data_IF_570015536213
#
_entry.id   IF_570015536213
#
_cell.length_a   1.000
_cell.length_b   1.000
_cell.length_c   1.000
_cell.angle_alpha   90.00
_cell.angle_beta   90.00
_cell.angle_gamma   90.00
#
_symmetry.space_group_name_H-M   'P 1'
#
loop_
_entity.id
_entity.type
_entity.pdbx_description
1 polymer ?
#
# COMPACT_ATOMS: atom_id res chain seq x y z
N UNK A 1 -12.80 22.34 -13.21
CA UNK A 1 -13.79 23.23 -12.53
C UNK A 1 -14.47 24.17 -13.83
N UNK A 2 -15.67 23.89 -13.95
CA UNK A 2 -16.86 24.42 -14.62
C UNK A 2 -17.94 24.94 -13.86
N UNK A 3 -18.20 25.91 -13.78
CA UNK A 3 -19.79 26.52 -12.98
C UNK A 3 -20.54 26.60 -13.54
N UNK A 4 -21.51 26.51 -12.73
CA UNK A 4 -23.21 27.00 -12.75
C UNK A 4 -23.58 27.56 -13.30
N UNK A 5 -24.57 27.30 -14.10
CA UNK A 5 -26.39 28.39 -14.37
C UNK A 5 -27.65 27.72 -14.23
N UNK A 6 -28.17 27.00 -13.49
CA UNK A 6 -29.52 26.66 -13.60
C UNK A 6 -30.01 27.78 -13.80
N UNK A 7 -31.03 27.39 -14.96
CA UNK A 7 -32.15 28.39 -15.45
C UNK A 7 -33.61 27.86 -15.43
N UNK A 8 -34.37 28.48 -14.15
CA UNK A 8 -35.72 28.33 -13.94
C UNK A 8 -36.32 29.11 -15.24
N UNK A 9 -37.21 28.82 -15.53
CA UNK A 9 -38.07 29.44 -16.20
C UNK A 9 -39.54 29.92 -14.90
N UNK A 10 -39.52 30.76 -14.48
CA UNK A 10 -41.19 31.24 -13.82
C UNK A 10 -41.92 32.12 -14.88
N UNK A 11 -43.50 31.20 -15.12
CA UNK A 11 -44.11 31.83 -15.97
C UNK A 11 -45.85 31.32 -15.94
N UNK A 12 -46.13 31.80 -14.71
CA UNK A 12 -47.61 31.55 -14.55
C UNK A 12 -48.69 32.36 -16.02
N UNK A 13 -49.15 31.48 -16.49
CA UNK A 13 -50.25 31.91 -17.19
C UNK A 13 -51.29 31.26 -16.34
N UNK A 14 -52.29 31.99 -15.87
CA UNK A 14 -53.72 31.53 -15.50
C UNK A 14 -54.75 31.78 -17.10
N UNK A 15 -55.22 30.85 -16.96
CA UNK A 15 -56.41 30.60 -18.32
C UNK A 15 -57.71 29.77 -16.99
N UNK A 16 -58.18 30.11 -16.96
CA UNK A 16 -59.77 30.25 -17.42
C UNK A 16 -60.37 28.92 -16.94
N UNK A 17 -61.29 28.82 -16.09
CA UNK A 17 -62.45 27.79 -15.53
C UNK A 17 -63.18 28.31 -16.33
N UNK A 18 -63.66 27.21 -17.35
CA UNK A 18 -64.48 26.67 -17.95
C UNK A 18 -65.39 26.42 -17.12
N UNK A 19 -66.82 26.27 -16.50
CA UNK A 19 -67.59 25.81 -16.03
C UNK A 19 -68.59 25.04 -16.95
N UNK A 20 -68.38 23.82 -17.83
CA UNK A 20 -69.33 23.29 -18.71
C UNK A 20 -69.60 21.89 -18.15
N UNK A 21 -70.90 22.12 -17.57
CA UNK A 21 -71.56 21.39 -16.75
C UNK A 21 -71.51 20.01 -17.07
N UNK A 22 -71.03 19.20 -16.67
CA UNK A 22 -70.17 17.93 -16.33
C UNK A 22 -71.64 16.72 -15.96
N UNK A 23 -72.36 16.56 -16.00
CA UNK A 23 -73.71 15.52 -15.69
C UNK A 23 -72.42 14.55 -16.38
N UNK A 24 -71.90 13.76 -16.17
CA UNK A 24 -70.91 12.63 -16.68
C UNK A 24 -71.57 11.51 -15.43
N UNK A 25 -72.46 10.90 -16.49
CA UNK A 25 -73.18 10.00 -15.93
C UNK A 25 -72.38 8.36 -15.54
N UNK A 26 -71.92 7.96 -14.50
CA UNK A 26 -70.92 6.75 -14.08
C UNK A 26 -71.66 5.32 -14.50
N UNK A 27 -71.26 5.16 -16.00
CA UNK A 27 -72.10 4.28 -16.59
C UNK A 27 -71.37 2.76 -15.70
N UNK A 28 -71.52 2.46 -14.63
CA UNK A 28 -71.60 1.32 -14.08
C UNK A 28 -72.16 1.39 -12.29
N UNK A 29 -72.89 2.35 -12.22
CA UNK A 29 -73.60 2.54 -10.88
C UNK A 29 -75.08 2.27 -10.65
N UNK A 30 -76.23 1.61 -9.99
CA UNK A 30 -77.30 1.67 -10.00
C UNK A 30 -77.95 3.01 -10.39
N UNK A 31 -77.59 3.96 -10.12
CA UNK A 31 -78.32 5.17 -10.44
C UNK A 31 -78.25 5.76 -11.92
N UNK A 32 -77.41 4.84 -13.15
CA UNK A 32 -77.19 5.30 -13.81
C UNK A 32 -78.45 5.03 -14.92
N UNK A 33 -78.87 3.17 -14.03
CA UNK A 33 -80.10 2.41 -14.98
C UNK A 33 -81.56 2.49 -13.90
N UNK A 34 -81.39 3.46 -13.36
CA UNK A 34 -82.61 4.21 -12.70
C UNK A 34 -83.19 5.07 -13.65
N UNK A 35 -81.63 5.95 -14.12
CA UNK A 35 -82.30 6.74 -15.30
C UNK A 35 -82.27 6.50 -16.67
N UNK A 36 -81.93 5.39 -16.96
CA UNK A 36 -82.58 5.22 -18.32
C UNK A 36 -83.67 4.73 -18.59
N UNK A 37 -84.38 4.62 -17.12
CA UNK A 37 -85.90 3.56 -17.10
C UNK A 37 -86.87 4.80 -16.88
N UNK A 38 -86.43 5.97 -16.63
CA UNK A 38 -87.41 6.98 -16.55
C UNK A 38 -87.20 7.92 -17.79
N UNK A 39 -86.17 7.70 -18.63
CA UNK A 39 -86.28 8.41 -20.13
C UNK A 39 -87.19 7.97 -20.84
N UNK A 40 -88.14 8.98 -21.78
CA UNK A 40 -89.08 8.72 -22.79
C UNK A 40 -88.67 9.45 -24.01
N UNK A 41 -87.48 10.51 -23.92
CA UNK A 41 -87.28 10.68 -25.09
C UNK A 41 -86.28 10.35 -25.96
N UNK A 42 -86.46 10.00 -27.32
CA UNK A 42 -85.49 9.67 -28.31
C UNK A 42 -84.10 10.36 -28.52
N UNK A 43 -84.28 11.71 -28.38
CA UNK A 43 -83.46 12.76 -28.22
C UNK A 43 -82.27 12.26 -27.38
N UNK A 44 -82.59 12.34 -25.88
CA UNK A 44 -82.38 12.20 -24.70
C UNK A 44 -81.36 10.84 -24.90
N UNK A 45 -82.26 9.30 -25.52
CA UNK A 45 -81.81 8.08 -25.27
C UNK A 45 -80.45 8.43 -26.19
N UNK A 46 -80.42 8.94 -27.28
CA UNK A 46 -79.30 9.00 -28.05
C UNK A 46 -77.77 9.92 -27.83
N UNK A 47 -78.35 10.75 -27.13
CA UNK A 47 -77.40 11.41 -26.37
C UNK A 47 -76.30 10.41 -25.69
N UNK A 48 -77.23 9.73 -24.57
CA UNK A 48 -76.85 8.98 -23.47
C UNK A 48 -76.41 7.62 -23.74
N UNK A 49 -76.67 6.80 -25.30
CA UNK A 49 -76.23 6.28 -26.08
C UNK A 49 -74.72 6.30 -26.62
N UNK A 50 -74.43 7.64 -27.36
CA UNK A 50 -72.86 8.18 -27.57
C UNK A 50 -72.43 8.56 -26.20
N UNK A 51 -72.77 8.66 -25.08
CA UNK A 51 -71.70 9.01 -24.12
C UNK A 51 -71.57 7.58 -23.46
N UNK A 52 -72.18 6.90 -23.59
CA UNK A 52 -72.02 5.00 -23.46
C UNK A 52 -71.00 4.74 -23.73
N UNK A 53 -71.07 5.29 -25.25
CA UNK A 53 -70.14 4.18 -26.52
C UNK A 53 -68.61 5.54 -26.07
N UNK A 54 -68.72 6.57 -26.02
CA UNK A 54 -67.61 7.22 -25.39
C UNK A 54 -67.02 6.67 -24.27
N UNK A 55 -67.71 6.51 -23.41
CA UNK A 55 -66.73 5.47 -21.90
C UNK A 55 -66.61 4.84 -22.19
N UNK A 56 -67.21 3.40 -22.88
CA UNK A 56 -66.85 2.13 -23.80
C UNK A 56 -65.40 2.21 -23.95
N UNK A 57 -65.43 2.94 -24.83
CA UNK A 57 -64.14 3.42 -26.01
C UNK A 57 -62.96 3.73 -24.93
N UNK A 58 -63.31 4.51 -24.02
CA UNK A 58 -62.04 4.85 -23.07
C UNK A 58 -61.91 4.33 -21.98
N UNK A 59 -62.64 3.14 -21.50
CA UNK A 59 -62.42 1.97 -21.01
C UNK A 59 -61.49 0.77 -21.66
N UNK A 60 -61.70 0.69 -22.55
CA UNK A 60 -60.81 0.14 -23.55
C UNK A 60 -59.71 0.27 -24.11
N UNK A 61 -59.60 1.68 -23.66
CA UNK A 61 -57.76 2.42 -24.45
C UNK A 61 -57.27 2.35 -22.83
N UNK A 62 -58.01 2.40 -21.81
CA UNK A 62 -57.32 2.28 -20.48
C UNK A 62 -56.57 0.53 -20.06
N UNK A 63 -57.69 -0.24 -20.99
CA UNK A 63 -57.36 -1.70 -20.31
C UNK A 63 -56.91 -1.85 -21.48
N UNK A 64 -56.59 -1.87 -23.29
CA UNK A 64 -55.38 -1.82 -23.53
C UNK A 64 -53.83 -1.15 -23.31
N UNK A 65 -53.91 -0.10 -22.53
CA UNK A 65 -52.48 0.22 -21.96
C UNK A 65 -52.43 -0.32 -20.99
N UNK A 66 -53.14 -0.97 -20.26
CA UNK A 66 -52.98 -1.74 -18.86
C UNK A 66 -52.35 -2.95 -18.88
N UNK A 67 -52.60 -3.65 -20.46
CA UNK A 67 -52.27 -4.92 -20.98
C UNK A 67 -51.02 -4.60 -21.35
N UNK A 68 -50.38 -3.24 -21.95
CA UNK A 68 -49.86 -3.01 -22.62
C UNK A 68 -48.37 -3.30 -21.98
N UNK A 69 -48.68 -2.86 -20.42
CA UNK A 69 -47.63 -2.52 -19.46
C UNK A 69 -47.25 -3.66 -19.14
N UNK A 70 -48.35 -5.06 -18.29
CA UNK A 70 -48.05 -6.35 -18.01
C UNK A 70 -46.90 -6.90 -18.92
N UNK A 71 -46.60 -6.30 -20.55
CA UNK A 71 -45.79 -7.26 -21.08
C UNK A 71 -44.31 -6.84 -20.89
N UNK A 72 -44.11 -5.14 -20.36
CA UNK A 72 -42.86 -4.80 -20.63
C UNK A 72 -42.31 -5.30 -18.68
N UNK A 73 -43.46 -5.44 -17.98
CA UNK A 73 -42.97 -5.86 -16.25
C UNK A 73 -42.42 -7.28 -16.58
N UNK A 74 -42.80 -8.31 -17.22
CA UNK A 74 -42.50 -9.22 -17.35
C UNK A 74 -41.43 -9.40 -17.89
N UNK A 75 -40.51 -8.62 -19.14
CA UNK A 75 -39.74 -8.32 -19.37
C UNK A 75 -38.58 -7.90 -18.57
N UNK A 76 -38.80 -6.51 -17.84
CA UNK A 76 -38.31 -5.71 -16.58
C UNK A 76 -37.62 -7.41 -15.56
N UNK A 77 -38.85 -7.81 -15.09
CA UNK A 77 -38.90 -9.18 -14.04
C UNK A 77 -37.27 -10.44 -14.52
N UNK A 78 -37.93 -10.53 -16.36
CA UNK A 78 -37.07 -11.62 -16.84
C UNK A 78 -35.27 -10.87 -16.89
N UNK A 79 -35.23 -9.37 -17.16
CA UNK A 79 -33.82 -8.79 -17.09
C UNK A 79 -33.37 -9.22 -15.41
N UNK A 80 -34.40 -8.60 -14.83
CA UNK A 80 -34.16 -8.59 -12.87
C UNK A 80 -33.20 -9.89 -12.63
N UNK A 81 -34.04 -11.10 -13.11
CA UNK A 81 -34.02 -13.07 -12.60
C UNK A 81 -32.71 -12.84 -13.40
N UNK A 82 -32.05 -12.69 -14.85
CA UNK A 82 -30.95 -12.61 -15.00
C UNK A 82 -29.92 -11.69 -14.64
N UNK A 83 -29.97 -10.78 -13.86
CA UNK A 83 -29.40 -9.96 -13.28
C UNK A 83 -28.40 -10.50 -12.17
N UNK A 84 -29.60 -10.98 -11.38
CA UNK A 84 -29.56 -12.09 -10.43
C UNK A 84 -28.39 -13.17 -10.29
N UNK A 85 -28.67 -13.78 -11.29
CA UNK A 85 -27.51 -15.68 -11.45
C UNK A 85 -26.93 -14.74 -12.01
N UNK A 86 -26.52 -13.31 -12.56
CA UNK A 86 -24.98 -12.97 -12.54
C UNK A 86 -24.37 -12.17 -11.36
N UNK A 87 -25.24 -11.36 -10.49
CA UNK A 87 -25.21 -11.58 -8.64
C UNK A 87 -23.70 -12.49 -7.97
N UNK A 88 -24.92 -14.15 -7.77
CA UNK A 88 -24.29 -15.23 -7.46
C UNK A 88 -23.24 -15.70 -7.77
N UNK A 89 -23.16 -15.70 -9.30
CA UNK A 89 -21.32 -15.71 -9.81
C UNK A 89 -20.67 -14.82 -9.44
N UNK A 90 -20.92 -13.70 -9.21
CA UNK A 90 -19.85 -11.88 -8.84
C UNK A 90 -19.73 -12.98 -7.60
N UNK A 91 -20.54 -13.00 -6.66
CA UNK A 91 -20.33 -13.53 -5.19
C UNK A 91 -19.54 -14.52 -4.94
N UNK A 92 -19.47 -15.24 -5.53
CA UNK A 92 -18.79 -16.86 -5.93
C UNK A 92 -16.88 -16.51 -6.12
N UNK A 93 -17.30 -15.83 -7.67
CA UNK A 93 -15.66 -15.29 -8.03
C UNK A 93 -15.13 -14.49 -6.16
N UNK A 94 -16.29 -13.22 -5.94
CA UNK A 94 -15.50 -12.32 -4.83
C UNK A 94 -15.35 -12.96 -3.85
N UNK A 95 -15.67 -14.21 -3.34
CA UNK A 95 -15.53 -15.47 -1.95
C UNK A 95 -13.97 -15.63 -2.66
N UNK A 96 -13.78 -16.28 -3.67
CA UNK A 96 -12.63 -17.33 -3.78
C UNK A 96 -11.41 -15.80 -3.86
N UNK A 97 -11.30 -14.73 -4.41
CA UNK A 97 -10.85 -13.89 -4.73
C UNK A 97 -9.87 -13.66 -3.40
N UNK A 98 -10.92 -13.71 -1.94
CA UNK A 98 -10.97 -13.13 -0.50
C UNK A 98 -9.88 -14.82 -0.13
N UNK A 99 -10.28 -15.47 -0.56
CA UNK A 99 -9.79 -16.95 0.07
C UNK A 99 -8.26 -16.72 -0.25
N UNK A 100 -7.90 -16.36 -1.73
CA UNK A 100 -6.63 -16.08 -2.58
C UNK A 100 -6.13 -15.28 -1.95
N UNK A 101 -6.90 -14.13 -2.05
CA UNK A 101 -6.00 -12.87 -0.52
C UNK A 101 -5.35 -13.15 0.02
N UNK A 102 -6.24 -13.65 0.90
CA UNK A 102 -5.74 -14.18 2.62
C UNK A 102 -4.80 -15.30 1.99
N UNK A 103 -5.05 -16.13 1.41
CA UNK A 103 -3.86 -17.16 1.54
C UNK A 103 -2.36 -16.69 1.21
N UNK A 104 -2.88 -15.82 0.28
CA UNK A 104 -1.43 -14.86 -0.16
C UNK A 104 -0.89 -14.00 0.70
N UNK A 105 -1.47 -13.18 1.23
CA UNK A 105 -1.24 -12.79 2.36
C UNK A 105 -0.35 -13.36 3.61
N UNK A 106 -1.13 -14.79 3.92
CA UNK A 106 -0.41 -15.59 5.29
C UNK A 106 0.70 -15.91 4.21
N UNK A 107 1.04 -16.24 3.06
CA UNK A 107 2.14 -16.76 2.74
C UNK A 107 3.06 -15.56 3.00
N UNK A 108 2.92 -14.00 2.44
CA UNK A 108 3.84 -12.98 2.52
C UNK A 108 4.35 -13.08 4.12
N UNK A 109 3.51 -13.23 4.59
CA UNK A 109 3.90 -13.34 6.10
C UNK A 109 4.96 -14.20 7.06
N UNK A 110 4.33 -15.38 6.36
CA UNK A 110 5.06 -16.39 6.33
C UNK A 110 7.01 -16.55 5.70
N UNK A 111 7.08 -15.70 4.32
CA UNK A 111 8.07 -15.33 4.00
C UNK A 111 8.91 -14.02 4.68
N UNK A 112 8.18 -13.45 4.88
CA UNK A 112 8.75 -11.75 5.80
C UNK A 112 9.47 -12.72 6.88
N UNK A 113 8.76 -13.24 7.36
CA UNK A 113 9.24 -13.98 9.13
C UNK A 113 10.51 -14.47 8.49
N UNK A 114 10.49 -15.45 7.36
CA UNK A 114 11.61 -16.27 7.16
C UNK A 114 12.86 -15.15 6.81
N UNK A 115 12.70 -14.11 6.07
CA UNK A 115 13.56 -13.24 5.97
C UNK A 115 14.12 -12.63 7.07
N UNK A 116 13.39 -12.27 7.88
CA UNK A 116 13.79 -11.88 8.86
C UNK A 116 14.60 -12.58 9.90
N UNK A 117 14.51 -14.08 9.86
CA UNK A 117 15.30 -15.10 10.59
C UNK A 117 16.28 -15.10 9.65
N UNK A 118 16.80 -14.98 8.63
CA UNK A 118 17.74 -15.12 7.62
C UNK A 118 18.64 -13.97 8.00
N UNK A 119 18.00 -12.76 7.87
CA UNK A 119 18.99 -11.28 8.30
C UNK A 119 19.63 -11.27 9.28
N UNK A 120 18.64 -12.00 10.47
CA UNK A 120 19.12 -12.12 12.06
C UNK A 120 20.34 -12.95 11.89
N UNK A 121 20.20 -14.46 11.25
CA UNK A 121 21.31 -15.22 11.04
C UNK A 121 22.44 -14.60 10.00
N UNK A 122 22.03 -13.68 9.26
CA UNK A 122 23.31 -13.04 8.52
C UNK A 122 24.05 -11.86 9.37
N UNK A 123 23.44 -11.30 10.13
CA UNK A 123 23.92 -10.45 10.30
C UNK A 123 24.79 -11.23 11.50
N UNK A 124 24.70 -12.07 12.23
CA UNK A 124 25.73 -12.55 13.21
C UNK A 124 26.23 -13.42 13.11
N UNK A 125 26.36 -13.90 11.33
CA UNK A 125 27.99 -13.93 10.63
C UNK A 125 28.52 -13.07 10.16
N UNK A 126 27.78 -12.24 9.69
CA UNK A 126 29.15 -10.99 9.23
C UNK A 126 29.07 -10.53 10.52
N UNK A 127 28.72 -10.37 11.94
CA UNK A 127 29.93 -10.02 12.87
C UNK A 127 30.32 -10.98 13.25
N UNK A 128 30.72 -12.66 12.85
CA UNK A 128 31.43 -13.37 13.46
C UNK A 128 32.46 -13.16 11.99
N UNK A 129 32.75 -12.70 10.71
CA UNK A 129 33.62 -12.43 10.22
C UNK A 129 34.26 -11.21 10.38
N UNK A 130 33.84 -10.14 10.33
CA UNK A 130 34.41 -9.04 11.25
C UNK A 130 35.52 -9.53 12.61
N UNK A 131 34.93 -10.32 13.22
CA UNK A 131 35.99 -10.21 14.53
C UNK A 131 36.91 -11.12 13.71
N UNK A 132 36.81 -12.09 12.92
CA UNK A 132 37.23 -13.31 12.04
C UNK A 132 38.68 -12.51 11.53
N UNK A 133 38.16 -11.40 10.57
CA UNK A 133 38.93 -10.03 10.10
C UNK A 133 40.00 -9.91 10.94
N UNK A 134 38.97 -8.94 12.10
CA UNK A 134 39.88 -8.70 13.16
C UNK A 134 41.22 -9.17 13.69
N UNK A 135 41.13 -10.83 13.64
CA UNK A 135 42.04 -11.56 14.45
C UNK A 135 43.17 -11.44 13.10
N UNK A 136 42.95 -11.54 11.96
CA UNK A 136 43.82 -11.48 10.70
C UNK A 136 44.54 -10.46 10.76
N UNK A 137 43.98 -9.24 10.78
CA UNK A 137 44.52 -8.12 10.94
C UNK A 137 45.59 -8.30 11.87
N UNK A 138 44.99 -8.81 13.21
CA UNK A 138 46.32 -8.23 14.16
C UNK A 138 47.59 -9.50 14.43
N UNK A 139 46.79 -10.45 13.53
CA UNK A 139 48.36 -11.75 13.27
C UNK A 139 49.11 -10.67 12.14
N UNK A 140 48.74 -10.20 10.92
CA UNK A 140 49.46 -9.54 9.86
C UNK A 140 50.45 -8.69 10.51
N UNK A 141 49.66 -7.90 11.33
CA UNK A 141 50.45 -6.94 12.20
C UNK A 141 51.79 -7.05 12.90
N UNK A 142 51.45 -8.38 13.90
CA UNK A 142 52.54 -9.09 14.64
C UNK A 142 53.51 -9.56 13.43
N UNK A 143 53.13 -9.61 12.25
CA UNK A 143 54.46 -10.58 11.60
C UNK A 143 54.71 -9.42 10.89
N UNK A 144 54.23 -8.34 10.51
CA UNK A 144 54.27 -6.94 9.85
C UNK A 144 55.53 -6.26 10.95
N UNK A 145 55.73 -6.23 12.13
CA UNK A 145 55.97 -5.59 12.69
C UNK A 145 57.57 -6.31 13.17
N UNK A 146 57.45 -7.84 13.56
CA UNK A 146 58.61 -8.87 13.55
C UNK A 146 59.70 -8.39 11.81
N UNK A 147 58.86 -8.74 10.63
CA UNK A 147 59.63 -8.04 9.65
C UNK A 147 60.57 -6.81 9.51
N UNK A 148 59.82 -6.06 9.96
CA UNK A 148 59.53 -4.29 9.82
C UNK A 148 61.36 -4.13 10.68
N UNK A 149 60.83 -4.49 12.11
CA UNK A 149 62.49 -4.37 13.12
C UNK A 149 63.29 -5.29 12.66
N UNK A 150 63.15 -6.64 11.65
CA UNK A 150 64.62 -7.18 11.10
C UNK A 150 64.71 -6.23 9.86
N UNK A 151 63.91 -5.64 9.62
CA UNK A 151 64.58 -4.87 8.39
C UNK A 151 64.74 -3.50 8.55
N UNK A 152 64.89 -3.38 10.22
CA UNK A 152 65.44 -2.00 10.39
C UNK A 152 64.67 -0.26 9.71
N UNK A 153 63.03 -1.10 9.45
CA UNK A 153 62.22 0.06 9.06
C UNK A 153 61.47 0.42 10.66
N UNK A 154 62.16 1.44 11.15
CA UNK A 154 61.31 1.83 12.72
C UNK A 154 59.48 2.43 12.38
N UNK A 155 59.75 3.27 11.33
CA UNK A 155 58.56 3.56 11.49
C UNK A 155 57.18 3.35 10.15
N UNK A 156 57.35 2.40 9.62
CA UNK A 156 56.75 1.39 9.13
C UNK A 156 56.20 -0.33 10.48
N UNK A 157 56.88 -0.29 11.59
CA UNK A 157 57.08 -1.18 12.45
C UNK A 157 56.12 -0.29 13.84
N UNK A 158 56.32 0.95 13.63
CA UNK A 158 55.19 2.39 14.53
C UNK A 158 53.75 1.80 14.04
N UNK A 159 53.48 1.88 12.77
CA UNK A 159 52.42 1.94 12.18
C UNK A 159 51.68 0.62 12.66
N UNK A 160 52.37 -0.25 12.59
CA UNK A 160 51.86 -1.72 12.65
C UNK A 160 51.29 -1.77 13.88
N UNK A 161 52.19 -1.24 14.77
CA UNK A 161 51.62 -1.60 16.72
C UNK A 161 50.56 -0.51 16.88
N UNK A 162 50.60 0.45 16.27
CA UNK A 162 49.30 1.56 16.37
C UNK A 162 48.08 0.96 16.01
N UNK A 163 48.07 0.23 14.64
CA UNK A 163 46.65 -0.73 14.09
C UNK A 163 46.46 -1.40 15.06
N UNK A 164 47.38 -2.12 15.06
CA UNK A 164 46.93 -3.39 16.18
C UNK A 164 46.67 -2.85 18.07
N UNK A 165 47.36 -2.14 18.39
CA UNK A 165 46.26 -1.41 19.45
C UNK A 165 45.11 -0.58 18.80
N UNK A 166 44.55 0.10 17.54
CA UNK A 166 43.66 0.12 17.76
C UNK A 166 42.38 -0.72 17.20
N UNK A 167 42.74 -1.87 16.07
CA UNK A 167 41.70 -3.08 16.39
C UNK A 167 41.52 -4.04 17.52
N UNK A 168 42.34 -4.04 18.51
CA UNK A 168 42.52 -4.24 20.39
C UNK A 168 41.21 -3.38 21.06
N UNK A 169 41.46 -2.22 20.60
CA UNK A 169 40.78 -1.58 21.50
C UNK A 169 38.90 -2.03 20.88
N UNK A 170 38.80 -2.05 19.86
CA UNK A 170 37.45 -2.88 18.99
C UNK A 170 37.12 -4.25 19.28
N UNK A 171 37.77 -4.91 19.54
CA UNK A 171 37.36 -6.21 19.45
C UNK A 171 38.35 -7.01 21.04
N UNK A 172 38.38 -6.62 21.45
CA UNK A 172 39.33 -6.70 23.33
C UNK A 172 38.91 -8.60 23.48
N UNK A 173 38.48 -9.21 23.02
CA UNK A 173 38.21 -10.64 22.85
C UNK A 173 40.06 -11.30 22.97
N UNK A 174 40.72 -10.44 22.58
CA UNK A 174 42.24 -11.34 22.23
C UNK A 174 42.69 -12.13 23.17
N UNK A 175 43.05 -12.98 22.92
CA UNK A 175 43.61 -14.11 23.95
C UNK A 175 45.14 -12.55 24.58
N UNK A 176 45.54 -13.29 25.64
CA UNK A 176 46.62 -12.23 26.74
C UNK A 176 47.60 -12.56 25.55
N UNK A 177 48.10 -13.63 24.99
CA UNK A 177 49.33 -13.69 24.83
C UNK A 177 49.69 -12.92 23.04
N UNK A 178 48.72 -12.47 22.34
CA UNK A 178 49.00 -12.07 21.31
C UNK A 178 49.35 -10.20 21.77
N UNK A 179 48.70 -9.88 22.86
CA UNK A 179 48.45 -8.62 23.10
C UNK A 179 49.97 -9.10 23.63
N UNK A 180 50.56 -9.39 24.95
CA UNK A 180 51.58 -9.69 25.17
C UNK A 180 52.98 -9.67 24.28
N UNK A 181 53.27 -10.29 23.29
CA UNK A 181 54.31 -10.06 22.30
C UNK A 181 53.98 -8.67 21.48
N UNK A 182 53.17 -8.30 21.33
CA UNK A 182 52.44 -6.82 20.78
C UNK A 182 53.33 -6.11 21.42
N UNK A 183 53.22 -6.40 22.96
CA UNK A 183 54.03 -5.30 24.12
C UNK A 183 55.11 -5.51 24.18
N UNK A 184 55.77 -6.37 24.23
CA UNK A 184 57.10 -7.28 23.55
C UNK A 184 58.00 -6.24 22.56
N UNK A 185 57.44 -6.97 21.35
CA UNK A 185 57.60 -5.54 20.47
C UNK A 185 57.83 -4.40 20.41
N UNK A 186 56.93 -3.86 20.80
CA UNK A 186 56.45 -2.44 21.07
C UNK A 186 57.67 -1.99 22.32
N UNK A 187 58.47 -2.67 23.61
CA UNK A 187 59.01 -2.54 24.29
C UNK A 187 60.61 -2.71 23.71
N UNK A 188 60.37 -3.42 22.67
CA UNK A 188 61.86 -3.46 21.50
C UNK A 188 62.12 -2.57 20.96
N UNK A 189 60.64 -2.00 19.87
CA UNK A 189 60.88 -0.61 19.10
C UNK A 189 61.59 0.59 19.89
N UNK A 190 60.64 0.74 21.24
CA UNK A 190 61.25 1.96 22.32
C UNK A 190 62.80 1.62 22.74
N UNK A 191 63.20 0.59 22.87
CA UNK A 191 64.28 0.88 23.61
C UNK A 191 65.51 0.66 22.22
N UNK A 192 65.51 -0.08 21.11
CA UNK A 192 66.05 0.33 19.90
C UNK A 192 66.11 2.05 19.31
N UNK A 193 64.69 2.77 19.58
CA UNK A 193 64.34 3.86 18.59
C UNK A 193 65.33 4.91 19.67
N UNK A 194 65.17 4.57 21.54
CA UNK A 194 65.64 5.36 22.10
C UNK A 194 67.37 5.33 21.87
N UNK A 195 67.94 4.37 21.43
CA UNK A 195 69.20 3.94 21.41
C UNK A 195 69.55 4.99 20.45
N UNK A 196 68.95 4.72 19.40
CA UNK A 196 69.36 5.46 17.95
C UNK A 196 69.11 6.85 17.83
N UNK A 197 68.38 7.26 18.78
CA UNK A 197 68.01 8.73 19.46
C UNK A 197 69.07 9.06 20.39
N UNK A 198 69.72 8.97 20.83
CA UNK A 198 70.75 9.18 21.87
C UNK A 198 71.93 9.55 20.82
N UNK A 199 72.28 8.13 20.21
CA UNK A 199 73.22 8.36 19.17
C UNK A 199 73.29 9.57 18.14
N UNK A 200 71.70 9.47 17.43
CA UNK A 200 71.49 10.69 16.50
C UNK A 200 71.16 12.25 16.95
N UNK A 201 71.15 12.33 18.85
CA UNK A 201 71.56 13.62 19.72
C UNK A 201 73.14 13.51 19.71
N UNK A 202 74.44 12.81 19.93
CA UNK A 202 75.50 12.79 20.10
C UNK A 202 76.02 13.08 18.46
N UNK A 203 75.71 12.98 18.01
CA UNK A 203 76.06 12.84 16.13
C UNK A 203 75.52 14.46 15.85
N UNK A 204 74.43 14.83 16.44
CA UNK A 204 73.78 16.67 16.32
C UNK A 204 72.93 16.42 14.74
N UNK A 205 72.71 15.30 14.59
CA UNK A 205 71.90 15.03 13.16
C UNK A 205 70.17 15.37 13.56
N UNK A 206 69.81 17.04 13.23
CA UNK A 206 69.02 17.62 13.34
C UNK A 206 67.64 17.02 12.53
N UNK A 207 68.00 16.03 11.68
CA UNK A 207 67.05 15.86 10.65
C UNK A 207 66.08 13.61 11.05
N UNK A 208 67.15 13.07 11.60
CA UNK A 208 67.31 12.02 11.96
C UNK A 208 66.37 12.38 13.99
N UNK A 209 66.57 13.29 14.72
CA UNK A 209 66.37 13.34 15.55
C UNK A 209 64.76 13.51 15.82
N UNK A 210 64.12 15.00 14.32
CA UNK A 210 62.50 15.19 14.50
C UNK A 210 62.11 13.90 13.85
N UNK A 211 62.49 12.96 13.18
CA UNK A 211 62.05 11.52 12.66
C UNK A 211 62.00 10.69 13.42
N UNK A 212 62.56 10.59 14.92
CA UNK A 212 62.41 9.86 15.94
C UNK A 212 61.19 10.12 16.24
N UNK A 213 61.35 11.49 17.05
CA UNK A 213 60.66 11.88 17.26
C UNK A 213 58.90 11.81 17.39
N UNK A 214 58.72 11.66 16.07
CA UNK A 214 57.38 12.18 15.13
C UNK A 214 57.08 10.39 15.56
N UNK A 215 58.06 9.09 15.42
CA UNK A 215 57.53 7.99 15.48
C UNK A 215 56.94 7.61 17.57
N UNK A 216 56.93 8.30 18.15
CA UNK A 216 56.93 8.53 19.27
C UNK A 216 55.22 9.30 19.77
#
# INVERSE_FOLDING_TARGET
MKKVTASTPNGSAAMESDEGTKSSIDFGTAEAMDHIRTLTDVGAMTRLLHECIAYQRSLDLDLDNLLSQRSDLDKQLLHLQKSSEVLDIVSADSEYMLSNVSSTSKLADQVSRKVRELDLAQSRVNSTLHRIDAIVERSNCIDGVNKALNSEDFESAANYVQTFFQIDAKYKDSGSHQRDQMLSFKKQLEGIVRKKLSAAVDQRDHAAILRFIRIF
#
